data_IF_328484091351
#
_entry.id   IF_328484091351
#
_cell.length_a   1.000
_cell.length_b   1.000
_cell.length_c   1.000
_cell.angle_alpha   90.00
_cell.angle_beta   90.00
_cell.angle_gamma   90.00
#
_symmetry.space_group_name_H-M   'P 1'
#
loop_
_entity.id
_entity.type
_entity.pdbx_description
1 polymer ?
#
# COMPACT_ATOMS: atom_id res chain seq x y z
N UNK A 1 -7.47 0.06 23.95
CA UNK A 1 -6.29 -0.12 23.63
C UNK A 1 -6.35 -1.27 22.79
N UNK A 2 -5.35 -2.19 21.43
CA UNK A 2 -5.40 -3.38 20.99
C UNK A 2 -4.26 -3.96 21.93
N UNK A 3 -4.63 -4.99 21.99
CA UNK A 3 -3.04 -6.37 22.65
C UNK A 3 -2.49 -6.41 21.28
N UNK A 4 -1.11 -7.19 21.65
CA UNK A 4 -0.15 -7.48 20.60
C UNK A 4 -0.15 -8.10 19.83
N UNK A 5 -1.59 -8.72 19.75
CA UNK A 5 -1.97 -10.11 18.51
C UNK A 5 -2.81 -9.06 17.47
N UNK A 6 -3.62 -8.15 18.01
CA UNK A 6 -4.39 -7.12 17.39
C UNK A 6 -3.35 -6.34 16.70
N UNK A 7 -2.70 -5.71 17.25
CA UNK A 7 -1.19 -4.74 16.51
C UNK A 7 -1.03 -5.64 15.34
N UNK A 8 -0.43 -6.60 15.71
CA UNK A 8 0.60 -7.67 14.35
C UNK A 8 -0.83 -7.51 13.58
N UNK A 9 -2.06 -7.98 13.56
CA UNK A 9 -2.93 -8.66 12.41
C UNK A 9 -3.17 -6.68 11.97
N UNK A 10 -3.42 -5.58 12.78
CA UNK A 10 -3.45 -4.61 11.62
C UNK A 10 -2.16 -4.09 10.95
N UNK A 11 -0.92 -4.49 11.71
CA UNK A 11 0.20 -4.50 10.75
C UNK A 11 0.42 -5.13 9.61
N UNK A 12 -0.02 -6.08 9.20
CA UNK A 12 -0.16 -7.03 8.37
C UNK A 12 -1.04 -6.63 7.49
N UNK A 13 -2.24 -6.51 8.36
CA UNK A 13 -3.40 -6.15 6.97
C UNK A 13 -3.00 -4.66 6.38
N UNK A 14 -2.11 -3.30 6.83
CA UNK A 14 -1.59 -2.41 6.27
C UNK A 14 -0.93 -2.55 5.31
N UNK A 15 0.04 -3.73 5.66
CA UNK A 15 1.06 -4.36 4.63
C UNK A 15 0.22 -5.03 2.92
N UNK A 16 -0.28 -6.28 3.55
CA UNK A 16 -1.54 -6.76 2.61
C UNK A 16 -1.58 -5.62 1.29
N UNK A 17 -2.27 -4.20 2.41
CA UNK A 17 -2.81 -3.36 1.59
C UNK A 17 -2.08 -2.38 0.71
N UNK A 18 -0.51 -2.51 1.12
CA UNK A 18 0.55 -1.65 0.31
C UNK A 18 0.82 -2.52 -0.89
N UNK A 19 0.96 -3.82 -0.95
CA UNK A 19 1.19 -4.77 -1.59
C UNK A 19 0.32 -4.77 -2.82
N UNK A 20 -1.25 -5.22 -2.19
CA UNK A 20 -2.22 -4.92 -3.43
C UNK A 20 -1.48 -4.13 -3.92
N UNK A 21 -1.90 -2.71 -3.94
CA UNK A 21 -1.82 -1.53 -4.68
C UNK A 21 0.01 -1.77 -5.72
N UNK A 22 0.84 -2.22 -5.22
CA UNK A 22 2.00 -2.12 -6.17
C UNK A 22 1.79 -3.56 -7.11
N UNK A 23 0.99 -4.13 -6.98
CA UNK A 23 0.65 -5.63 -7.45
C UNK A 23 -0.56 -5.00 -8.87
N UNK A 24 -1.18 -3.79 -8.29
CA UNK A 24 -2.08 -2.64 -9.20
C UNK A 24 -1.41 -1.98 -10.15
N UNK A 25 -0.33 -1.21 -9.50
CA UNK A 25 1.11 -0.18 -10.33
C UNK A 25 1.11 -1.64 -11.51
N UNK A 26 1.99 -2.16 -11.39
CA UNK A 26 2.27 -3.18 -12.01
C UNK A 26 1.64 -4.01 -13.16
N UNK A 27 0.19 -4.30 -12.93
CA UNK A 27 -0.67 -4.52 -13.69
C UNK A 27 -1.14 -3.42 -14.76
N UNK A 28 -1.06 -2.35 -14.24
CA UNK A 28 -1.40 -1.43 -14.89
C UNK A 28 -0.68 -0.80 -15.95
N UNK A 29 0.85 -0.82 -15.33
CA UNK A 29 2.12 -0.33 -16.36
C UNK A 29 2.18 -1.78 -17.14
N UNK A 30 2.39 -2.92 -17.09
CA UNK A 30 2.33 -4.18 -17.74
C UNK A 30 1.76 -3.94 -18.99
N UNK A 31 0.40 -3.09 -19.67
CA UNK A 31 -0.42 -2.73 -20.10
C UNK A 31 0.23 -2.09 -21.87
N UNK A 32 -0.01 -2.08 -22.80
CA UNK A 32 0.47 -1.22 -23.51
C UNK A 32 0.47 0.54 -23.58
N UNK A 33 1.27 0.85 -23.71
CA UNK A 33 1.32 2.42 -23.75
C UNK A 33 -0.17 3.06 -23.90
N UNK A 34 -1.03 2.74 -24.95
CA UNK A 34 -2.45 3.16 -25.50
C UNK A 34 -3.53 2.90 -24.45
N UNK A 35 -3.08 1.88 -23.36
CA UNK A 35 -4.23 1.16 -22.50
C UNK A 35 -4.30 1.08 -21.58
N UNK A 36 -2.74 2.08 -21.39
CA UNK A 36 -2.72 2.47 -19.82
C UNK A 36 -3.40 3.28 -19.38
N UNK A 37 -3.62 3.75 -18.47
CA UNK A 37 -4.56 4.80 -17.69
C UNK A 37 -3.69 5.29 -16.55
N UNK A 38 -3.12 6.63 -16.87
CA UNK A 38 -1.97 7.27 -16.17
C UNK A 38 -3.08 7.58 -14.78
N UNK A 39 -3.89 8.22 -14.95
CA UNK A 39 -4.36 9.15 -13.84
C UNK A 39 -5.09 7.50 -12.73
N UNK A 40 -5.18 6.53 -13.12
CA UNK A 40 -5.19 5.46 -11.98
C UNK A 40 -3.88 4.94 -11.79
N UNK A 41 -3.20 4.88 -12.59
CA UNK A 41 -1.25 5.03 -11.92
C UNK A 41 -1.65 5.91 -10.87
N UNK A 42 -1.65 7.18 -11.44
CA UNK A 42 -1.33 8.25 -9.95
C UNK A 42 -1.97 7.70 -9.27
N UNK A 43 -3.27 7.50 -9.21
CA UNK A 43 -4.01 7.42 -7.80
C UNK A 43 -3.80 5.98 -6.82
N UNK A 44 -2.93 4.88 -7.67
CA UNK A 44 -2.33 4.03 -7.06
C UNK A 44 -1.50 3.86 -6.29
N UNK A 45 -0.66 4.61 -7.16
CA UNK A 45 0.92 5.13 -6.58
C UNK A 45 1.21 5.94 -5.26
N UNK A 46 -0.25 6.98 -5.17
CA UNK A 46 -0.28 7.68 -3.91
C UNK A 46 -1.08 7.25 -2.67
N UNK A 47 -1.76 6.34 -3.09
CA UNK A 47 -2.66 5.01 -2.17
C UNK A 47 -1.43 4.35 -1.60
N UNK A 48 -0.20 4.00 -2.47
CA UNK A 48 0.82 3.35 -2.41
C UNK A 48 1.31 3.78 -1.09
N UNK A 49 1.70 5.05 -1.38
CA UNK A 49 2.71 6.14 -0.64
C UNK A 49 2.20 6.54 0.67
N UNK A 50 0.96 6.66 0.74
CA UNK A 50 -0.01 6.55 2.30
C UNK A 50 0.26 5.56 3.11
N UNK A 51 0.18 4.36 2.36
CA UNK A 51 0.20 3.24 3.13
C UNK A 51 1.80 2.95 3.19
N UNK A 52 2.83 3.32 2.55
CA UNK A 52 4.34 3.16 3.40
C UNK A 52 4.39 4.21 4.72
N UNK A 53 4.01 5.28 4.27
CA UNK A 53 3.85 6.66 5.70
C UNK A 53 3.06 5.66 7.29
N UNK A 54 2.03 5.09 6.65
CA UNK A 54 1.35 5.35 8.06
C UNK A 54 2.85 3.36 8.69
N UNK A 55 2.96 2.63 8.08
CA UNK A 55 3.83 1.61 7.92
C UNK A 55 5.15 2.38 8.96
N UNK A 56 6.14 3.28 8.46
CA UNK A 56 6.72 4.20 8.70
C UNK A 56 6.56 4.96 9.92
N UNK A 57 5.62 5.46 10.17
CA UNK A 57 5.04 5.77 11.44
C UNK A 57 4.65 4.63 12.29
N UNK A 58 4.08 3.43 12.40
CA UNK A 58 4.15 2.88 12.86
C UNK A 58 5.45 2.24 13.38
N UNK A 59 6.38 2.06 12.59
CA UNK A 59 8.03 1.00 13.15
C UNK A 59 8.56 2.24 13.87
N UNK A 60 8.50 3.64 13.50
CA UNK A 60 8.85 4.91 14.42
C UNK A 60 8.50 4.85 15.95
N UNK A 61 7.04 4.41 16.12
CA UNK A 61 6.31 4.07 17.26
C UNK A 61 7.00 3.23 18.10
N UNK A 62 7.22 2.01 17.68
CA UNK A 62 7.69 0.66 18.41
C UNK A 62 6.01 -0.15 18.83
N UNK A 63 5.26 0.02 18.14
CA UNK A 63 3.95 -0.59 18.14
C UNK A 63 3.79 -1.72 17.63
#
# INVERSE_FOLDING_TARGET
MLNPEQNKLVVQAIKDKKDNYAVLIRNENAKPLKDQDIKKTDQLTEMYHQYNLILDVIHERGI
#
